data_IF_467903941956
#
_entry.id   IF_467903941956
#
_cell.length_a   1.000
_cell.length_b   1.000
_cell.length_c   1.000
_cell.angle_alpha   90.00
_cell.angle_beta   90.00
_cell.angle_gamma   90.00
#
_symmetry.space_group_name_H-M   'P 1'
#
loop_
_entity.id
_entity.type
_entity.pdbx_description
1 polymer ?
#
# COMPACT_ATOMS: atom_id res chain seq x y z
N UNK A 1 -3.08 -20.32 17.28
CA UNK A 1 -3.52 -18.56 17.49
C UNK A 1 -4.79 -19.06 16.12
N UNK A 2 -5.83 -18.63 17.38
CA UNK A 2 -7.28 -18.10 16.56
C UNK A 2 -7.84 -16.67 16.28
N UNK A 3 -7.41 -16.79 15.04
CA UNK A 3 -7.31 -14.99 15.37
C UNK A 3 -6.60 -14.15 13.77
N UNK A 4 -7.50 -13.25 13.24
CA UNK A 4 -6.55 -12.32 12.06
C UNK A 4 -5.27 -11.88 12.58
N UNK A 5 -4.24 -12.21 11.92
CA UNK A 5 -2.68 -11.35 12.55
C UNK A 5 -3.32 -10.07 12.39
N UNK A 6 -2.97 -9.08 13.44
CA UNK A 6 -2.93 -7.36 13.74
C UNK A 6 -2.94 -6.98 12.23
N UNK A 7 -1.53 -7.25 11.63
CA UNK A 7 -1.34 -6.94 10.39
C UNK A 7 -2.25 -7.13 9.05
N UNK A 8 -2.99 -8.23 9.16
CA UNK A 8 -3.79 -8.13 8.23
C UNK A 8 -4.90 -7.63 8.71
N UNK A 9 -5.18 -7.66 9.80
CA UNK A 9 -6.39 -6.53 10.47
C UNK A 9 -6.29 -5.16 10.29
N UNK A 10 -5.31 -4.95 9.93
CA UNK A 10 -5.09 -3.10 10.25
C UNK A 10 -3.73 -2.97 9.01
N UNK A 11 -3.94 -3.59 7.46
CA UNK A 11 -3.79 -3.18 6.61
C UNK A 11 -4.01 -1.69 6.03
N UNK A 12 -3.38 -0.75 5.71
CA UNK A 12 -3.35 0.53 5.59
C UNK A 12 -4.10 0.78 3.99
N UNK A 13 -5.39 1.43 4.09
CA UNK A 13 -5.83 1.89 2.50
C UNK A 13 -4.81 2.35 2.11
N UNK A 14 -5.40 3.07 0.99
CA UNK A 14 -4.19 3.58 -0.01
C UNK A 14 -4.39 5.73 0.32
N UNK A 15 -5.12 5.90 1.14
CA UNK A 15 -5.43 7.12 1.67
C UNK A 15 -4.06 7.59 2.63
N UNK A 16 -4.34 6.32 3.37
CA UNK A 16 -3.52 6.25 4.77
C UNK A 16 -2.12 6.08 4.69
N UNK A 17 -1.19 5.99 3.43
CA UNK A 17 0.22 6.04 3.30
C UNK A 17 0.34 7.72 2.85
N UNK A 18 1.38 7.64 4.40
CA UNK A 18 2.26 9.10 4.81
C UNK A 18 2.83 9.44 3.60
N UNK A 19 3.23 8.90 2.88
CA UNK A 19 4.09 9.48 1.63
C UNK A 19 3.74 10.36 0.71
N UNK A 20 3.11 11.39 0.78
CA UNK A 20 1.97 11.97 -0.16
C UNK A 20 2.41 11.49 -1.47
N UNK A 21 3.64 11.71 -2.10
CA UNK A 21 4.39 11.21 -3.70
C UNK A 21 3.74 10.27 -3.96
N UNK A 22 3.99 8.94 -3.14
CA UNK A 22 3.61 8.03 -3.37
C UNK A 22 1.65 7.50 -3.14
N UNK A 23 1.13 7.94 -2.50
CA UNK A 23 -0.01 8.28 -2.38
C UNK A 23 -0.53 8.46 -3.99
N UNK A 24 -0.31 9.53 -4.02
CA UNK A 24 -0.70 10.01 -5.64
C UNK A 24 -0.15 9.30 -6.62
N UNK A 25 0.96 8.72 -6.67
CA UNK A 25 1.45 7.64 -8.04
C UNK A 25 0.60 6.56 -8.00
N UNK A 26 -0.01 5.99 -6.84
CA UNK A 26 -0.53 4.66 -6.34
C UNK A 26 -1.89 4.88 -7.00
N UNK A 27 -2.64 6.22 -6.69
CA UNK A 27 -3.63 6.17 -6.89
C UNK A 27 -4.47 6.61 -8.14
N UNK A 28 -3.56 7.17 -9.22
CA UNK A 28 -3.14 7.58 -10.50
C UNK A 28 -3.48 6.16 -11.14
N UNK A 29 -3.14 5.16 -10.77
CA UNK A 29 -2.37 3.60 -11.30
C UNK A 29 -3.39 2.84 -10.71
N UNK A 30 -4.44 3.06 -10.10
CA UNK A 30 -6.06 2.19 -10.25
C UNK A 30 -7.02 3.12 -11.45
N UNK A 31 -6.63 4.21 -11.65
CA UNK A 31 -7.30 5.37 -12.56
C UNK A 31 -6.62 5.43 -14.06
N UNK A 32 -5.77 5.38 -13.94
CA UNK A 32 -5.02 4.72 -15.24
C UNK A 32 -4.42 3.35 -15.55
N UNK A 33 -4.03 2.82 -16.03
CA UNK A 33 -3.50 1.55 -16.56
C UNK A 33 -1.88 2.08 -17.03
N UNK A 34 -1.20 1.81 -15.78
CA UNK A 34 0.46 2.04 -15.71
C UNK A 34 1.21 0.97 -15.44
N UNK A 35 2.98 0.80 -16.02
CA UNK A 35 3.50 -0.03 -15.39
C UNK A 35 4.01 0.69 -14.40
N UNK A 36 3.97 0.13 -13.25
CA UNK A 36 4.68 0.23 -11.52
C UNK A 36 5.83 -0.62 -11.17
N UNK A 37 6.45 0.37 -11.06
CA UNK A 37 7.85 -0.67 -9.94
C UNK A 37 7.68 0.36 -8.49
N UNK A 38 7.70 -0.53 -7.35
CA UNK A 38 7.21 -0.02 -6.19
C UNK A 38 8.72 -0.51 -5.26
N UNK A 39 9.27 0.40 -4.47
CA UNK A 39 11.09 -0.30 -4.25
C UNK A 39 10.78 0.22 -2.39
N UNK A 40 11.62 -0.16 -2.10
CA UNK A 40 11.67 0.50 -0.70
C UNK A 40 12.16 -1.05 0.22
N UNK A 41 12.25 -0.72 1.88
CA UNK A 41 12.79 -1.70 2.93
C UNK A 41 11.76 -3.14 2.99
N UNK A 42 12.05 -4.30 3.29
CA UNK A 42 10.98 -5.02 4.06
C UNK A 42 10.28 -4.64 4.54
N UNK A 43 8.88 -4.64 4.51
CA UNK A 43 7.52 -3.99 5.65
C UNK A 43 7.27 -2.96 5.81
N UNK A 44 7.69 -2.27 4.80
CA UNK A 44 7.13 -0.52 4.36
C UNK A 44 5.98 -0.54 3.90
N UNK A 45 4.74 -1.36 3.38
CA UNK A 45 3.60 -1.52 3.19
C UNK A 45 3.70 -1.46 1.36
N UNK A 46 4.79 -2.07 0.49
CA UNK A 46 4.74 -2.00 -0.50
C UNK A 46 3.86 -2.83 -1.08
N UNK A 47 3.32 -3.71 -0.59
CA UNK A 47 2.58 -4.92 -1.13
C UNK A 47 0.94 -4.70 0.14
N UNK A 48 0.65 -4.03 1.01
CA UNK A 48 -0.16 -4.13 2.43
C UNK A 48 -1.50 -2.88 1.92
N UNK A 49 -1.09 -1.65 0.70
CA UNK A 49 -1.63 -0.68 0.70
C UNK A 49 -2.58 -1.61 -0.19
N UNK A 50 -3.98 -1.68 0.00
CA UNK A 50 -4.86 -2.34 -0.88
C UNK A 50 -6.64 -1.39 -0.94
#
# INVERSE_FOLDING_TARGET
MEGPLWIDAHAPALDEIRQEEARERLERAVDEPMNLVVQGPPGVGKTAAT
#
